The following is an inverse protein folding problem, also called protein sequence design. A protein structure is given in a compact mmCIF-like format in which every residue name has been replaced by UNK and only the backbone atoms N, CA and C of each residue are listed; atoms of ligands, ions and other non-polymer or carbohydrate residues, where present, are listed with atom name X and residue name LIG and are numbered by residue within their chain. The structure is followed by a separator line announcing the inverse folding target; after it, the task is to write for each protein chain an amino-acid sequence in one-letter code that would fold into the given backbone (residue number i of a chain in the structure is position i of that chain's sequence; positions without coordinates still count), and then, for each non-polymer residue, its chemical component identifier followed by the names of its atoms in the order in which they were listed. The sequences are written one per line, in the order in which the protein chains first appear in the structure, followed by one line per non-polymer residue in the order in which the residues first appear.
data_IF_467225493611
#
_entry.id   IF_467225493611
#
_cell.length_a   1.000
_cell.length_b   1.000
_cell.length_c   1.000
_cell.angle_alpha   90.00
_cell.angle_beta   90.00
_cell.angle_gamma   90.00
#
_symmetry.space_group_name_H-M   'P 1'
#
loop_
_entity.id
_entity.type
_entity.pdbx_description
1 polymer ?
#
# COMPACT_ATOMS: atom_id res chain seq x y z
N UNK A 1 -44.04 -17.18 11.03
CA UNK A 1 -44.01 -16.64 12.20
C UNK A 1 -44.94 -15.87 12.84
N UNK A 2 -44.85 -15.66 14.53
CA UNK A 2 -46.00 -14.98 14.78
C UNK A 2 -46.06 -13.32 14.22
N UNK A 3 -47.66 -12.86 14.52
CA UNK A 3 -48.13 -11.78 13.88
C UNK A 3 -47.26 -10.90 15.16
N UNK A 4 -47.19 -10.82 16.60
CA UNK A 4 -45.98 -9.77 16.94
C UNK A 4 -44.61 -9.04 16.86
N UNK A 5 -43.81 -10.70 16.10
CA UNK A 5 -42.85 -11.04 15.72
C UNK A 5 -42.86 -10.14 14.33
N UNK A 6 -43.83 -10.44 13.80
CA UNK A 6 -43.89 -9.87 12.50
C UNK A 6 -43.98 -8.14 12.30
N UNK A 7 -45.08 -7.91 13.21
CA UNK A 7 -45.57 -6.33 13.62
C UNK A 7 -43.94 -5.58 14.27
N UNK A 8 -43.34 -6.80 15.08
CA UNK A 8 -41.89 -6.12 15.58
C UNK A 8 -41.05 -5.63 14.44
N UNK A 9 -40.95 -6.21 13.12
CA UNK A 9 -39.52 -6.16 12.20
C UNK A 9 -40.72 -5.15 11.23
N UNK A 10 -41.51 -4.90 11.33
CA UNK A 10 -42.61 -3.76 10.21
C UNK A 10 -42.17 -2.54 10.57
N UNK A 11 -42.34 -2.07 12.14
CA UNK A 11 -41.84 -1.42 13.13
C UNK A 11 -40.69 -0.99 12.49
N UNK A 12 -39.36 -2.10 12.79
CA UNK A 12 -38.42 -1.65 12.84
C UNK A 12 -38.03 -1.68 11.76
N UNK A 13 -37.94 -1.84 10.82
CA UNK A 13 -37.58 -2.23 9.81
C UNK A 13 -38.39 -1.68 8.05
N UNK A 14 -39.58 -0.92 8.25
CA UNK A 14 -40.27 -0.79 7.66
C UNK A 14 -41.20 -1.31 6.79
N UNK A 15 -42.04 -0.79 6.06
CA UNK A 15 -42.71 -1.98 4.94
C UNK A 15 -42.24 -2.82 4.29
N UNK A 16 -40.73 -2.71 3.62
CA UNK A 16 -39.97 -3.14 2.64
C UNK A 16 -39.56 -4.26 3.14
N UNK A 17 -40.13 -5.52 2.70
CA UNK A 17 -39.31 -7.02 3.43
C UNK A 17 -37.69 -7.38 2.68
N UNK A 18 -37.24 -6.63 1.82
CA UNK A 18 -36.06 -6.91 1.09
C UNK A 18 -34.62 -6.11 2.39
N UNK A 19 -35.40 -5.62 3.55
CA UNK A 19 -34.75 -4.47 4.14
C UNK A 19 -34.67 -5.82 5.65
N UNK A 20 -35.47 -6.64 6.02
CA UNK A 20 -35.78 -7.25 7.20
C UNK A 20 -34.78 -8.84 7.14
N UNK A 21 -33.96 -8.93 8.23
CA UNK A 21 -33.61 -9.97 8.49
C UNK A 21 -33.62 -11.42 7.29
N UNK A 22 -32.29 -11.53 6.66
CA UNK A 22 -32.66 -12.61 5.71
C UNK A 22 -33.32 -13.96 6.32
N UNK A 23 -33.11 -14.50 7.47
CA UNK A 23 -33.19 -15.15 8.09
C UNK A 23 -35.02 -15.71 8.63
N UNK A 24 -35.67 -14.18 8.67
CA UNK A 24 -37.20 -14.09 9.03
C UNK A 24 -38.07 -13.33 7.28
N UNK A 25 -37.51 -13.34 6.22
CA UNK A 25 -37.90 -12.80 4.95
C UNK A 25 -38.83 -13.99 4.36
N UNK A 26 -38.56 -15.27 4.40
CA UNK A 26 -39.41 -16.08 4.00
C UNK A 26 -39.93 -16.53 4.92
N UNK A 27 -40.03 -16.55 6.08
CA UNK A 27 -41.31 -17.27 7.06
C UNK A 27 -42.38 -15.40 7.00
N UNK A 28 -41.90 -14.30 6.86
CA UNK A 28 -42.65 -13.46 6.39
C UNK A 28 -43.28 -13.41 5.09
N UNK A 29 -42.82 -13.42 4.22
CA UNK A 29 -43.43 -14.13 3.17
C UNK A 29 -44.82 -14.97 3.37
N UNK A 30 -44.45 -16.30 3.90
CA UNK A 30 -45.16 -17.18 4.05
C UNK A 30 -46.52 -16.53 4.98
N UNK A 31 -46.27 -16.00 6.00
CA UNK A 31 -47.76 -15.31 6.65
C UNK A 31 -48.00 -14.61 6.13
N UNK A 32 -47.59 -13.15 4.58
CA UNK A 32 -48.82 -12.47 3.72
C UNK A 32 -49.45 -13.54 3.28
N UNK A 33 -48.78 -14.50 2.61
CA UNK A 33 -49.22 -15.36 1.83
C UNK A 33 -50.23 -16.44 2.02
N UNK A 34 -50.48 -16.93 3.31
CA UNK A 34 -51.43 -17.03 4.10
C UNK A 34 -52.24 -16.43 4.45
N UNK A 35 -52.09 -15.03 4.02
CA UNK A 35 -53.46 -14.06 4.19
C UNK A 35 -53.85 -13.25 5.70
N UNK A 36 -53.18 -13.41 6.54
CA UNK A 36 -53.39 -12.81 7.59
C UNK A 36 -53.26 -11.24 7.95
N UNK A 37 -54.88 -11.20 8.09
CA UNK A 37 -55.48 -9.83 8.23
C UNK A 37 -54.67 -8.87 8.68
N UNK A 38 -53.95 -9.39 10.21
CA UNK A 38 -53.21 -8.31 11.08
C UNK A 38 -51.75 -7.65 10.54
N UNK A 39 -50.99 -9.08 9.42
CA UNK A 39 -49.80 -9.04 9.18
C UNK A 39 -49.65 -7.65 7.86
N UNK A 40 -51.20 -8.08 7.03
CA UNK A 40 -51.69 -6.93 5.92
C UNK A 40 -51.50 -5.21 6.64
N UNK A 41 -52.80 -5.63 8.04
CA UNK A 41 -52.43 -4.06 8.32
C UNK A 41 -50.89 -3.76 9.13
N UNK A 42 -50.49 -4.41 9.70
CA UNK A 42 -49.07 -4.31 9.97
C UNK A 42 -48.18 -3.54 9.08
N UNK A 43 -47.95 -4.39 7.86
CA UNK A 43 -47.45 -3.96 6.33
C UNK A 43 -47.88 -2.44 6.18
N UNK A 44 -49.22 -2.10 5.91
CA UNK A 44 -50.23 -0.93 5.40
C UNK A 44 -49.69 0.15 6.62
N UNK A 45 -49.63 -0.22 7.54
CA UNK A 45 -49.32 1.03 8.78
C UNK A 45 -47.64 1.81 8.06
N UNK A 46 -46.81 0.11 8.46
CA UNK A 46 -45.33 1.29 8.25
C UNK A 46 -45.36 1.53 6.49
N UNK A 47 -46.25 1.04 5.31
CA UNK A 47 -46.06 1.72 4.43
C UNK A 47 -46.51 3.41 3.95
N UNK A 48 -48.01 3.21 5.12
CA UNK A 48 -48.43 4.86 5.11
C UNK A 48 -46.94 5.52 5.53
N UNK A 49 -46.41 5.49 6.78
CA UNK A 49 -45.24 6.16 7.00
C UNK A 49 -44.01 6.27 6.40
N UNK A 50 -43.73 5.24 5.83
CA UNK A 50 -42.71 5.15 4.42
C UNK A 50 -43.21 6.41 3.64
N UNK A 51 -44.25 5.89 2.69
CA UNK A 51 -44.83 6.95 1.98
C UNK A 51 -44.68 8.31 2.60
N UNK A 52 -45.33 8.96 3.92
CA UNK A 52 -45.44 9.99 4.10
C UNK A 52 -43.93 10.63 4.32
N UNK A 53 -43.06 10.13 4.98
CA UNK A 53 -41.36 10.25 4.48
C UNK A 53 -41.05 10.44 3.42
N UNK A 54 -40.88 9.88 2.54
CA UNK A 54 -40.63 9.65 1.21
C UNK A 54 -41.42 11.42 0.21
N UNK A 55 -42.39 11.13 0.82
CA UNK A 55 -43.52 12.38 0.08
C UNK A 55 -42.30 14.05 0.91
N UNK A 56 -41.60 13.77 1.72
CA UNK A 56 -41.14 14.71 2.37
C UNK A 56 -39.68 15.54 0.98
N UNK A 57 -39.97 16.51 0.14
CA UNK A 57 -38.99 16.96 -1.10
C UNK A 57 -38.21 18.11 0.48
N UNK A 58 -36.70 17.79 -0.19
CA UNK A 58 -35.68 18.17 0.61
C UNK A 58 -35.66 19.54 -0.51
N UNK A 59 -35.32 20.84 0.82
CA UNK A 59 -35.13 22.39 -0.06
C UNK A 59 -33.68 22.19 -0.97
N UNK A 60 -34.01 22.33 -2.04
CA UNK A 60 -32.53 22.60 -3.26
C UNK A 60 -31.17 22.69 -2.34
N UNK A 61 -29.98 21.82 -2.43
CA UNK A 61 -28.96 22.55 -1.56
C UNK A 61 -28.04 23.76 -2.14
N UNK A 62 -27.74 24.43 -1.18
CA UNK A 62 -27.28 25.63 -1.84
C UNK A 62 -25.75 25.33 -2.22
N UNK A 63 -25.68 25.99 -3.41
CA UNK A 63 -24.39 25.71 -4.01
C UNK A 63 -23.33 26.44 -3.52
N UNK A 64 -23.53 27.27 -2.42
CA UNK A 64 -22.58 27.72 -1.66
C UNK A 64 -22.28 27.04 -0.48
N UNK A 65 -22.52 26.24 -0.03
CA UNK A 65 -22.47 25.09 0.72
C UNK A 65 -21.78 24.12 0.06
N UNK A 66 -22.07 23.63 -0.95
CA UNK A 66 -21.26 22.87 -1.36
C UNK A 66 -19.81 23.50 -1.96
N UNK A 67 -19.72 24.12 -2.41
CA UNK A 67 -18.08 25.10 -2.31
C UNK A 67 -17.50 25.06 -1.22
N UNK A 68 -18.64 25.56 -0.28
CA UNK A 68 -17.62 25.48 1.27
C UNK A 68 -17.04 24.21 1.99
N UNK A 69 -18.14 22.58 1.63
CA UNK A 69 -17.28 21.84 1.62
C UNK A 69 -16.67 21.30 0.90
N UNK A 70 -16.54 21.27 -0.12
CA UNK A 70 -15.57 21.17 -0.96
C UNK A 70 -14.13 21.57 -1.01
N UNK A 71 -14.21 23.36 -0.34
CA UNK A 71 -12.78 23.85 0.26
C UNK A 71 -12.49 23.59 1.51
N UNK A 72 -12.84 23.16 2.51
CA UNK A 72 -13.17 22.78 3.60
C UNK A 72 -12.53 21.28 3.37
N UNK A 73 -12.58 20.28 2.47
CA UNK A 73 -12.18 18.96 2.37
C UNK A 73 -11.15 19.01 2.66
N UNK A 74 -9.85 18.65 3.58
CA UNK A 74 -8.48 18.14 3.63
C UNK A 74 -8.11 17.72 2.59
N UNK A 75 -7.24 17.91 1.87
CA UNK A 75 -6.85 17.50 0.23
C UNK A 75 -5.79 16.23 0.82
N UNK A 76 -6.59 14.93 0.07
CA UNK A 76 -6.58 13.54 0.13
C UNK A 76 -4.47 14.02 0.24
N UNK A 77 -4.12 13.27 0.96
CA UNK A 77 -2.61 13.40 0.68
C UNK A 77 -1.78 12.30 -0.21
N UNK A 78 -2.05 13.03 -1.36
CA UNK A 78 -1.42 12.14 -2.44
C UNK A 78 -0.43 10.76 -2.21
N UNK A 79 -0.80 9.70 -3.05
CA UNK A 79 0.65 8.49 -2.26
C UNK A 79 1.53 8.89 -2.77
N UNK A 80 1.79 9.65 -4.20
CA UNK A 80 2.77 10.32 -4.56
C UNK A 80 3.96 11.34 -3.08
N UNK A 81 3.29 11.80 -2.69
CA UNK A 81 3.42 12.69 -1.66
C UNK A 81 4.68 11.68 -0.50
N UNK A 82 4.59 10.65 -0.58
CA UNK A 82 4.93 9.81 0.56
C UNK A 82 6.45 9.26 -0.27
N UNK A 83 6.22 8.98 -1.55
CA UNK A 83 7.59 8.97 -2.33
C UNK A 83 8.18 9.99 -2.92
N UNK A 84 7.52 11.34 -2.70
CA UNK A 84 8.40 12.37 -3.32
C UNK A 84 9.32 12.73 -1.92
N UNK A 85 9.41 12.72 -0.69
CA UNK A 85 10.60 12.52 -0.06
C UNK A 85 11.98 11.97 -0.28
N UNK A 86 11.51 10.53 -0.73
CA UNK A 86 12.77 9.57 -1.27
C UNK A 86 13.64 10.20 -2.19
N UNK A 87 12.65 10.85 -3.28
CA UNK A 87 13.43 11.62 -4.70
C UNK A 87 13.99 13.17 -4.06
N UNK A 88 14.28 13.60 -2.78
CA UNK A 88 14.98 14.21 -1.91
C UNK A 88 16.25 14.74 -2.86
N UNK A 89 16.80 16.19 -2.81
CA UNK A 89 17.89 15.87 -3.99
C UNK A 89 19.03 15.33 -3.15
N UNK A 90 18.98 14.07 -2.37
CA UNK A 90 20.08 13.23 -2.24
C UNK A 90 20.05 12.71 -3.06
N UNK A 91 19.18 11.91 -3.07
CA UNK A 91 19.27 11.26 -4.91
C UNK A 91 20.14 11.27 -6.16
N UNK A 92 21.00 12.93 -5.71
CA UNK A 92 21.70 13.43 -6.73
C UNK A 92 23.27 12.72 -6.99
N UNK A 93 23.43 12.14 -5.72
CA UNK A 93 24.62 11.38 -5.96
C UNK A 93 24.67 10.46 -6.31
N UNK A 94 23.66 9.43 -6.84
CA UNK A 94 23.60 8.35 -8.01
C UNK A 94 24.06 8.77 -9.36
N UNK A 95 23.80 9.91 -10.23
CA UNK A 95 24.17 10.25 -10.96
C UNK A 95 25.72 9.98 -11.83
N UNK A 96 26.68 10.02 -10.55
CA UNK A 96 28.66 9.76 -10.65
C UNK A 96 28.76 8.37 -11.42
N UNK A 97 27.92 7.18 -10.67
CA UNK A 97 27.84 5.70 -11.34
C UNK A 97 27.94 5.47 -12.78
N UNK A 98 26.66 6.34 -13.28
CA UNK A 98 26.88 6.08 -14.83
C UNK A 98 27.48 7.03 -15.93
N UNK A 99 28.18 8.23 -15.53
CA UNK A 99 29.22 8.50 -16.14
C UNK A 99 30.78 7.36 -16.33
N UNK A 100 31.01 6.73 -15.48
CA UNK A 100 32.10 5.87 -15.33
C UNK A 100 31.47 4.54 -16.32
N UNK A 101 30.41 3.94 -16.76
CA UNK A 101 30.09 2.78 -17.34
C UNK A 101 30.25 3.34 -18.79
N UNK A 102 29.83 4.25 -19.27
CA UNK A 102 30.16 4.88 -20.49
C UNK A 102 31.55 5.26 -21.20
N UNK A 103 32.39 5.68 -20.20
CA UNK A 103 33.48 6.04 -20.74
C UNK A 103 34.54 4.61 -21.08
N UNK A 104 33.91 3.62 -20.15
CA UNK A 104 34.95 1.85 -20.38
C UNK A 104 34.73 1.31 -21.60
N UNK A 105 33.22 1.77 -21.85
CA UNK A 105 33.17 1.08 -23.71
C UNK A 105 33.88 2.09 -24.82
N UNK A 106 34.21 3.45 -24.73
CA UNK A 106 35.10 4.01 -25.37
C UNK A 106 36.41 3.19 -25.48
N UNK A 107 36.97 2.99 -24.64
CA UNK A 107 38.65 2.82 -24.34
C UNK A 107 38.73 1.65 -25.14
N UNK A 108 37.57 0.28 -25.31
CA UNK A 108 37.95 -0.61 -25.79
C UNK A 108 38.06 -0.83 -27.17
N UNK A 109 37.66 -0.12 -27.69
CA UNK A 109 37.24 0.56 -29.52
C UNK A 109 38.38 0.89 -29.95
N UNK A 110 39.77 1.54 -29.75
CA UNK A 110 41.09 2.15 -29.71
C UNK A 110 42.47 1.54 -29.36
N UNK A 111 42.67 0.94 -28.58
CA UNK A 111 44.17 0.73 -28.05
C UNK A 111 44.09 -1.02 -29.56
N UNK A 112 45.38 -0.40 -30.46
CA UNK A 112 45.74 -1.38 -31.14
C UNK A 112 47.12 -2.26 -30.35
N UNK A 113 47.12 -3.40 -30.29
CA UNK A 113 48.54 -3.84 -29.45
C UNK A 113 49.88 -3.91 -30.36
N UNK A 114 51.04 -3.07 -30.15
CA UNK A 114 52.13 -3.19 -30.64
C UNK A 114 52.96 -4.03 -29.62
N UNK A 115 53.58 -5.01 -31.03
CA UNK A 115 54.27 -6.03 -30.56
C UNK A 115 55.75 -5.46 -30.65
N UNK A 116 56.58 -5.70 -29.56
CA UNK A 116 58.49 -5.94 -30.02
C UNK A 116 58.64 -5.08 -28.31
N UNK A 117 59.87 -5.39 -27.76
CA UNK A 117 60.79 -6.27 -27.94
C UNK A 117 61.42 -6.57 -26.51
N UNK A 118 62.28 -7.64 -26.48
CA UNK A 118 63.30 -7.89 -25.58
C UNK A 118 63.91 -6.59 -25.24
N UNK A 119 64.61 -6.63 -23.62
CA UNK A 119 66.15 -7.47 -23.20
C UNK A 119 66.11 -7.22 -21.91
N UNK A 120 66.11 -7.75 -20.68
CA UNK A 120 67.39 -8.23 -19.97
C UNK A 120 66.40 -8.82 -18.78
N UNK A 121 66.61 -10.38 -18.58
CA UNK A 121 66.46 -10.97 -16.79
C UNK A 121 68.21 -11.55 -16.78
N UNK A 122 68.44 -10.68 -15.43
CA UNK A 122 69.54 -11.59 -14.85
C UNK A 122 68.70 -12.25 -13.71
N UNK A 123 69.03 -14.02 -13.89
CA UNK A 123 68.52 -15.70 -13.55
C UNK A 123 69.47 -15.29 -12.05
N UNK A 124 69.32 -15.36 -11.00
CA UNK A 124 70.25 -15.42 -10.00
C UNK A 124 69.49 -16.57 -9.31
N UNK A 125 69.08 -17.57 -9.44
CA UNK A 125 69.13 -19.04 -8.91
C UNK A 125 70.54 -19.82 -9.01
N UNK A 126 71.06 -19.44 -7.75
CA UNK A 126 72.21 -20.29 -7.80
C UNK A 126 73.00 -20.07 -6.86
N UNK A 127 73.78 -20.59 -6.22
CA UNK A 127 74.58 -20.88 -4.37
C UNK A 127 74.27 -19.78 -3.55
N UNK A 128 73.70 -19.76 -2.21
CA UNK A 128 74.51 -21.04 -1.42
C UNK A 128 75.11 -20.32 -0.16
N UNK A 129 74.56 -21.43 1.02
CA UNK A 129 75.32 -21.74 2.04
C UNK A 129 75.29 -20.83 3.51
N UNK A 130 75.33 -21.57 4.25
CA UNK A 130 75.46 -21.03 5.88
C UNK A 130 74.74 -19.37 6.56
N UNK A 131 74.17 -19.64 7.50
CA UNK A 131 74.37 -19.51 8.62
C UNK A 131 73.43 -20.15 9.69
N UNK A 132 73.28 -20.89 10.82
CA UNK A 132 72.76 -21.55 11.75
C UNK A 132 72.76 -20.86 12.91
N UNK A 133 72.50 -19.74 13.67
CA UNK A 133 72.75 -19.03 14.69
C UNK A 133 71.65 -19.03 15.80
N UNK A 134 72.23 -19.58 16.51
CA UNK A 134 70.73 -20.02 17.40
C UNK A 134 71.36 -19.35 18.82
N UNK A 135 70.51 -17.91 19.37
CA UNK A 135 70.36 -17.99 20.41
C UNK A 135 68.96 -16.91 21.07
N UNK A 136 68.19 -17.20 21.75
CA UNK A 136 68.20 -17.37 22.89
C UNK A 136 68.20 -16.56 24.14
N UNK A 137 67.49 -16.03 25.09
CA UNK A 137 67.16 -14.73 26.02
C UNK A 137 67.37 -13.49 25.26
N UNK A 138 66.91 -12.60 25.97
CA UNK A 138 66.29 -12.38 27.23
C UNK A 138 65.29 -11.20 27.20
N UNK A 139 63.92 -11.70 28.06
CA UNK A 139 63.80 -10.60 29.25
C UNK A 139 64.65 -9.88 29.48
N UNK A 140 64.42 -8.72 29.56
CA UNK A 140 63.97 -7.62 30.71
C UNK A 140 63.94 -5.64 30.51
N UNK A 141 63.01 -5.39 31.18
CA UNK A 141 62.78 -4.17 31.91
C UNK A 141 63.58 -2.95 30.48
N UNK A 142 62.35 -1.46 30.88
CA UNK A 142 62.62 -0.58 32.06
C UNK A 142 61.30 0.17 31.80
N UNK A 143 60.88 1.05 32.45
CA UNK A 143 60.67 1.16 34.07
C UNK A 143 59.35 1.79 33.97
#
# INVERSE_FOLDING_TARGET
MTLERFAYLADAYGASLHRWPVADQAAARALLDSGDPGAREALNAASWLDQQMDSHQLAPVDPALVRQIRQSAVPRRSFWSRYANWLSPAGLLGVGIAGIAAGVLVASMSVPLPMLSSEVLPSVFDQGDADVVFTVNAEETEQ
#
